data_IF_439746606976
#
_entry.id   IF_439746606976
#
_cell.length_a   1.000
_cell.length_b   1.000
_cell.length_c   1.000
_cell.angle_alpha   90.00
_cell.angle_beta   90.00
_cell.angle_gamma   90.00
#
_symmetry.space_group_name_H-M   'P 1'
#
loop_
_entity.id
_entity.type
_entity.pdbx_description
1 polymer ?
#
# COMPACT_ATOMS: atom_id res chain seq x y z
N UNK A 1 -9.20 -5.63 28.48
CA UNK A 1 -7.88 -4.83 27.61
C UNK A 1 -7.39 -3.25 28.29
N UNK A 2 -6.63 -3.33 29.07
CA UNK A 2 -6.49 -1.85 29.26
C UNK A 2 -5.26 -1.20 29.30
N UNK A 3 -4.94 -0.33 29.53
CA UNK A 3 -3.61 0.65 28.34
C UNK A 3 -3.83 1.24 27.52
N UNK A 4 -2.64 2.19 27.74
CA UNK A 4 -2.66 3.44 26.20
C UNK A 4 -2.24 3.19 25.09
N UNK A 5 -2.79 3.64 24.08
CA UNK A 5 -2.46 3.30 22.71
C UNK A 5 -0.92 3.97 22.50
N UNK A 6 -0.52 3.10 21.55
CA UNK A 6 1.01 3.52 21.05
C UNK A 6 1.09 5.11 20.25
N UNK A 7 -0.12 4.84 19.41
CA UNK A 7 -0.10 6.40 18.78
C UNK A 7 -2.07 6.86 18.77
N UNK A 8 -1.70 7.82 18.47
CA UNK A 8 -2.93 8.54 18.67
C UNK A 8 -3.73 7.91 17.51
N UNK A 9 -5.17 8.00 17.44
CA UNK A 9 -5.78 7.97 16.58
C UNK A 9 -7.05 8.94 16.34
N UNK A 10 -7.90 8.41 15.29
CA UNK A 10 -8.98 9.24 15.05
C UNK A 10 -10.08 8.84 15.78
N UNK A 11 -10.83 9.40 16.96
CA UNK A 11 -11.51 8.96 17.89
C UNK A 11 -13.18 9.06 16.83
N UNK A 12 -13.30 10.00 16.26
CA UNK A 12 -14.37 10.42 15.48
C UNK A 12 -14.77 9.85 14.46
N UNK A 13 -13.89 9.11 13.82
CA UNK A 13 -14.13 8.92 12.62
C UNK A 13 -13.42 6.80 13.17
N UNK A 14 -13.63 6.37 14.20
CA UNK A 14 -13.34 5.29 14.90
C UNK A 14 -14.49 4.88 15.02
N UNK A 15 -14.78 3.64 14.99
CA UNK A 15 -15.89 2.70 15.61
C UNK A 15 -15.47 1.10 15.11
N UNK A 16 -16.52 0.89 16.16
CA UNK A 16 -17.21 -0.15 16.84
C UNK A 16 -18.19 -1.51 16.65
N UNK A 17 -18.31 -2.45 16.45
CA UNK A 17 -19.62 -2.98 16.08
C UNK A 17 -19.52 -4.59 16.75
N UNK A 18 -20.64 -4.37 17.68
CA UNK A 18 -20.95 -6.01 18.16
C UNK A 18 -21.34 -6.87 17.65
N UNK A 19 -20.58 -8.48 17.51
CA UNK A 19 -21.72 -9.49 16.67
C UNK A 19 -21.79 -10.04 17.78
N UNK A 20 -23.23 -10.56 17.96
CA UNK A 20 -23.72 -11.53 19.19
C UNK A 20 -23.63 -12.62 18.72
N UNK A 21 -22.97 -13.30 20.27
CA UNK A 21 -21.87 -13.95 20.02
C UNK A 21 -21.10 -15.75 19.56
N UNK A 22 -20.27 -13.64 19.07
CA UNK A 22 -19.10 -14.18 18.42
C UNK A 22 -17.84 -13.20 19.22
N UNK A 23 -17.48 -11.95 18.64
CA UNK A 23 -16.47 -10.96 19.66
C UNK A 23 -17.00 -9.22 18.79
N UNK A 24 -16.34 -8.19 19.49
CA UNK A 24 -16.58 -7.16 19.47
C UNK A 24 -15.47 -6.72 18.46
N UNK A 25 -16.05 -6.32 17.59
CA UNK A 25 -14.54 -5.82 16.34
C UNK A 25 -14.25 -4.27 16.10
N UNK A 26 -13.22 -3.73 16.84
CA UNK A 26 -12.79 -2.51 16.81
C UNK A 26 -11.98 -2.02 15.61
N UNK A 27 -12.61 -1.08 15.04
CA UNK A 27 -12.25 -0.33 13.67
C UNK A 27 -11.34 1.25 14.15
N UNK A 28 -10.18 1.09 14.55
CA UNK A 28 -9.12 2.63 14.72
C UNK A 28 -8.94 3.27 13.12
N UNK A 29 -8.92 4.56 12.92
CA UNK A 29 -8.54 4.90 12.19
C UNK A 29 -7.38 5.90 12.55
N UNK A 30 -6.40 6.40 11.39
CA UNK A 30 -5.08 6.72 12.04
C UNK A 30 -5.34 7.77 11.64
N UNK A 31 -4.52 8.36 12.46
CA UNK A 31 -4.02 10.04 12.06
C UNK A 31 -3.10 10.30 11.01
N UNK A 32 -2.05 9.52 10.85
CA UNK A 32 -1.35 9.44 9.92
C UNK A 32 -0.70 8.38 9.44
N UNK A 33 -0.48 7.84 8.29
CA UNK A 33 0.03 7.06 7.19
C UNK A 33 1.12 6.54 7.95
N UNK A 34 1.10 5.17 8.79
CA UNK A 34 2.43 5.00 9.04
C UNK A 34 1.68 3.43 9.82
N UNK A 35 2.78 2.49 9.62
CA UNK A 35 2.93 0.64 10.63
C UNK A 35 2.97 1.39 12.02
N UNK A 36 1.91 0.74 12.76
CA UNK A 36 2.11 0.49 14.21
C UNK A 36 2.82 -0.84 14.00
N UNK A 37 3.73 -0.57 15.44
CA UNK A 37 4.67 -1.45 16.17
C UNK A 37 3.94 -2.65 16.88
N UNK A 38 2.91 -1.83 17.85
CA UNK A 38 1.79 -2.41 18.81
C UNK A 38 0.76 -1.29 18.87
N UNK A 39 -0.43 -1.90 19.39
CA UNK A 39 -1.42 -1.24 19.23
C UNK A 39 -1.31 -0.74 21.01
N UNK A 40 -1.18 -1.32 22.10
CA UNK A 40 -0.35 -0.51 23.45
C UNK A 40 0.46 -0.71 23.77
N UNK A 41 0.68 0.54 24.50
CA UNK A 41 2.61 0.69 24.96
C UNK A 41 3.26 -0.91 25.70
N UNK A 42 2.38 -1.25 26.52
CA UNK A 42 3.09 -2.65 27.45
C UNK A 42 2.99 -3.87 26.50
N UNK A 43 3.05 -4.27 25.62
CA UNK A 43 2.64 -4.97 24.45
C UNK A 43 3.75 -5.20 23.69
N UNK A 44 4.22 -6.49 23.70
CA UNK A 44 5.47 -7.17 22.46
C UNK A 44 5.16 -6.10 21.14
N UNK A 45 6.24 -5.69 21.05
CA UNK A 45 6.22 -4.89 19.49
C UNK A 45 6.66 -5.69 18.42
N UNK A 46 6.30 -5.37 17.21
CA UNK A 46 6.14 -6.24 15.95
C UNK A 46 7.43 -5.68 15.11
N UNK A 47 8.43 -6.72 14.37
CA UNK A 47 9.34 -5.95 14.03
C UNK A 47 8.91 -5.45 12.15
N UNK A 48 8.37 -4.24 12.53
CA UNK A 48 7.77 -3.53 11.13
C UNK A 48 8.56 -3.87 9.94
N UNK A 49 10.01 -3.87 9.88
CA UNK A 49 11.22 -3.66 8.77
C UNK A 49 10.99 -5.60 8.27
N UNK A 50 10.01 -6.62 8.95
CA UNK A 50 9.89 -7.81 8.38
C UNK A 50 8.27 -7.81 7.66
N UNK A 51 7.75 -7.16 7.79
CA UNK A 51 6.66 -6.94 6.90
C UNK A 51 6.46 -7.13 5.70
N UNK A 52 6.14 -8.08 4.92
CA UNK A 52 6.56 -8.53 3.56
C UNK A 52 5.13 -7.71 2.92
N UNK A 53 5.00 -6.57 2.19
CA UNK A 53 4.37 -5.72 1.83
C UNK A 53 4.10 -5.90 0.25
N UNK A 54 5.04 -7.31 -0.09
CA UNK A 54 4.60 -7.31 -1.50
C UNK A 54 3.34 -8.19 -1.78
N UNK A 55 3.04 -7.57 -2.91
CA UNK A 55 1.56 -8.44 -3.06
C UNK A 55 1.87 -9.25 -5.11
N UNK A 56 1.64 -10.50 -5.23
CA UNK A 56 1.71 -11.27 -6.45
C UNK A 56 1.24 -10.51 -7.43
N UNK A 57 2.09 -10.25 -8.63
CA UNK A 57 1.35 -9.73 -9.89
C UNK A 57 -0.03 -9.83 -9.91
N UNK A 58 0.18 -11.62 -9.80
CA UNK A 58 -1.43 -12.14 -10.58
C UNK A 58 -3.12 -11.44 -9.80
N UNK A 59 -2.74 -10.88 -8.63
CA UNK A 59 -3.61 -10.06 -7.94
C UNK A 59 -4.02 -9.04 -8.11
N UNK A 60 -3.71 -7.90 -9.36
CA UNK A 60 -3.45 -7.10 -9.72
C UNK A 60 -4.28 -7.46 -11.04
N UNK A 61 -5.13 -6.13 -11.09
CA UNK A 61 -6.04 -6.10 -12.30
C UNK A 61 -5.47 -5.83 -13.29
N UNK A 62 -5.64 -6.46 -14.57
CA UNK A 62 -5.15 -6.17 -15.66
C UNK A 62 -4.31 -5.15 -16.51
N UNK A 63 -5.16 -4.22 -15.93
CA UNK A 63 -5.07 -2.32 -15.86
C UNK A 63 -3.26 -2.05 -15.69
N UNK A 64 -3.64 -1.98 -13.96
CA UNK A 64 -2.55 -2.20 -12.93
C UNK A 64 -1.21 -3.36 -13.33
N UNK A 65 -1.62 -4.16 -14.18
CA UNK A 65 -0.52 -4.68 -14.67
C UNK A 65 0.35 -4.19 -15.74
N UNK A 66 -0.82 -3.78 -16.62
CA UNK A 66 0.08 -3.49 -18.07
C UNK A 66 0.59 -1.95 -17.98
N UNK A 67 0.51 -1.09 -16.32
CA UNK A 67 0.89 0.06 -16.69
C UNK A 67 2.23 -0.66 -15.76
N UNK A 68 2.60 -1.27 -14.95
CA UNK A 68 3.73 -2.09 -14.54
C UNK A 68 4.77 -2.62 -15.54
N UNK A 69 4.40 -3.19 -16.34
CA UNK A 69 5.02 -3.75 -17.31
C UNK A 69 5.32 -2.43 -18.16
N UNK A 70 4.55 -1.28 -18.63
CA UNK A 70 5.11 -0.45 -19.17
C UNK A 70 6.33 0.51 -18.59
N UNK A 71 5.92 0.62 -16.94
CA UNK A 71 6.95 1.73 -16.45
C UNK A 71 8.41 0.53 -16.29
N UNK A 72 8.66 -0.83 -16.16
CA UNK A 72 9.60 -1.46 -16.40
C UNK A 72 10.23 -1.68 -17.73
N UNK A 73 9.65 -1.61 -18.76
CA UNK A 73 10.34 -1.42 -19.92
C UNK A 73 10.69 0.02 -20.02
N UNK A 74 10.19 1.09 -19.90
CA UNK A 74 10.38 2.70 -19.94
C UNK A 74 11.85 2.72 -18.73
N UNK A 75 11.50 2.11 -17.56
CA UNK A 75 12.70 1.85 -16.68
C UNK A 75 14.06 1.29 -17.67
N UNK A 76 14.11 0.31 -17.83
CA UNK A 76 15.03 -0.50 -18.97
C UNK A 76 15.48 -0.22 -20.00
N UNK A 77 14.67 1.01 -20.81
CA UNK A 77 15.16 1.62 -22.01
C UNK A 77 15.96 2.96 -21.25
N UNK A 78 15.72 3.58 -20.21
CA UNK A 78 16.41 4.59 -20.10
C UNK A 78 17.55 4.11 -19.33
N UNK A 79 17.71 3.14 -18.61
CA UNK A 79 19.45 2.60 -18.22
C UNK A 79 20.18 2.40 -19.45
N UNK A 80 19.30 1.91 -20.57
CA UNK A 80 20.05 2.05 -21.69
C UNK A 80 20.43 3.03 -23.19
N UNK A 81 19.61 4.18 -22.73
CA UNK A 81 19.59 5.23 -22.89
C UNK A 81 18.79 5.75 -24.56
N UNK A 82 17.94 4.62 -24.45
CA UNK A 82 16.83 4.87 -25.23
C UNK A 82 15.47 5.36 -25.14
N UNK A 83 14.97 5.85 -26.39
CA UNK A 83 13.68 5.98 -25.72
C UNK A 83 12.37 5.41 -25.20
N UNK A 84 11.89 6.17 -24.36
CA UNK A 84 10.54 5.67 -23.45
C UNK A 84 9.22 5.38 -24.79
N UNK A 85 8.52 4.41 -24.20
CA UNK A 85 7.85 4.02 -24.85
C UNK A 85 6.77 5.16 -25.32
N UNK A 86 6.32 6.48 -24.54
CA UNK A 86 5.93 7.64 -24.59
C UNK A 86 7.08 8.14 -25.74
N UNK A 87 7.65 8.20 -26.22
CA UNK A 87 8.54 9.14 -26.92
C UNK A 87 8.22 8.20 -28.93
N UNK A 88 8.28 6.50 -28.65
CA UNK A 88 7.90 6.04 -29.31
C UNK A 88 6.48 6.55 -30.31
N UNK A 89 5.89 6.67 -29.32
CA UNK A 89 4.79 6.42 -29.60
C UNK A 89 4.13 8.05 -30.48
N UNK A 90 4.70 9.24 -29.89
CA UNK A 90 5.14 10.21 -30.72
C UNK A 90 6.13 10.29 -31.90
N UNK A 91 6.78 9.62 -31.87
CA UNK A 91 7.45 9.37 -33.12
C UNK A 91 6.76 8.96 -34.48
N UNK A 92 5.92 7.43 -34.32
CA UNK A 92 4.99 7.03 -34.87
C UNK A 92 3.86 7.69 -35.19
N UNK A 93 3.40 9.03 -34.35
CA UNK A 93 2.43 9.61 -34.92
C UNK A 93 2.99 10.79 -35.56
N UNK A 94 3.95 11.24 -35.42
CA UNK A 94 4.58 12.09 -36.85
C UNK A 94 5.28 11.82 -37.81
N UNK A 95 5.49 10.00 -38.00
CA UNK A 95 5.60 9.63 -39.55
C UNK A 95 4.57 9.26 -40.23
N UNK A 96 3.38 9.47 -39.75
CA UNK A 96 2.23 9.10 -40.32
C UNK A 96 1.22 10.15 -40.55
#
# INVERSE_FOLDING_TARGET
MEGDLSWKENVENSCWTLRPGQAVHVNLEKVQERWWDSLLIDEPKINIRNIDVSRPMNDLADDEQAKIHELMYNQQQQRLGKVTSQQMMCAWFRTK
#
